data_IF_774410968250
#
_entry.id   IF_774410968250
#
_cell.length_a   1.000
_cell.length_b   1.000
_cell.length_c   1.000
_cell.angle_alpha   90.00
_cell.angle_beta   90.00
_cell.angle_gamma   90.00
#
_symmetry.space_group_name_H-M   'P 1'
#
loop_
_entity.id
_entity.type
_entity.pdbx_description
1 polymer ?
#
# COMPACT_ATOMS: atom_id res chain seq x y z
N UNK A 1 -0.92 7.38 -13.57
CA UNK A 1 -2.06 7.61 -12.59
C UNK A 1 -1.58 7.71 -11.39
N UNK A 2 -0.02 7.23 -11.26
CA UNK A 2 0.35 7.07 -9.81
C UNK A 2 0.75 8.74 -9.26
N UNK A 3 0.21 9.99 -10.01
CA UNK A 3 0.94 10.80 -9.50
C UNK A 3 -0.57 11.38 -9.05
N UNK A 4 -1.54 11.23 -9.15
CA UNK A 4 -2.71 11.27 -8.48
C UNK A 4 -3.26 11.38 -7.36
N UNK A 5 -2.88 9.94 -6.97
CA UNK A 5 -2.89 9.93 -5.09
C UNK A 5 -1.89 11.08 -4.86
N UNK A 6 -0.44 10.98 -4.93
CA UNK A 6 0.33 11.43 -4.19
C UNK A 6 -0.05 13.52 -4.27
N UNK A 7 -0.50 13.99 -5.02
CA UNK A 7 -0.95 15.44 -5.78
C UNK A 7 -2.16 15.83 -4.42
N UNK A 8 -3.05 14.35 -4.61
CA UNK A 8 -4.55 14.89 -3.75
C UNK A 8 -3.83 14.84 -2.16
N UNK A 9 -3.10 14.20 -1.67
CA UNK A 9 -2.17 14.16 -0.85
C UNK A 9 -1.22 14.89 -0.14
N UNK A 10 -1.17 15.99 -0.95
CA UNK A 10 0.22 16.67 -1.23
C UNK A 10 -0.75 17.76 0.45
N UNK A 11 -1.42 18.11 0.67
CA UNK A 11 -1.55 18.93 1.98
C UNK A 11 -2.43 18.16 2.86
N UNK A 12 -2.49 16.84 2.98
CA UNK A 12 -2.74 16.02 3.88
C UNK A 12 -1.60 15.25 4.92
N UNK A 13 -1.76 14.75 6.22
CA UNK A 13 -1.11 14.26 6.90
C UNK A 13 -1.00 12.63 6.86
N UNK A 14 -2.15 12.12 5.74
CA UNK A 14 -2.28 10.69 5.73
C UNK A 14 -0.74 10.14 5.24
N UNK A 15 -0.96 8.70 5.33
CA UNK A 15 0.51 8.11 4.36
C UNK A 15 -0.61 7.19 3.36
N UNK A 16 0.21 7.55 2.25
CA UNK A 16 -0.21 6.43 1.11
C UNK A 16 0.97 5.69 0.74
N UNK A 17 0.35 4.57 0.25
CA UNK A 17 1.24 3.58 -0.50
C UNK A 17 0.85 3.57 -2.16
N UNK A 18 1.58 2.48 -3.35
CA UNK A 18 1.48 2.22 -4.25
C UNK A 18 1.87 0.85 -4.00
N UNK A 19 1.41 -0.61 -4.76
CA UNK A 19 2.25 -1.37 -4.56
C UNK A 19 1.28 -2.41 -5.89
N UNK A 20 2.03 -3.05 -6.92
CA UNK A 20 2.05 -3.34 -8.17
C UNK A 20 3.20 -4.28 -8.66
N UNK A 21 2.70 -5.03 -9.62
CA UNK A 21 3.72 -5.96 -9.92
C UNK A 21 5.18 -5.76 -10.29
N UNK A 22 6.22 -6.30 -9.75
CA UNK A 22 7.33 -6.31 -11.02
C UNK A 22 8.35 -4.78 -9.96
N UNK A 23 8.04 -4.50 -9.04
CA UNK A 23 8.48 -3.88 -7.92
C UNK A 23 9.38 -4.17 -6.75
N UNK A 24 10.26 -3.80 -5.90
CA UNK A 24 11.19 -4.41 -5.16
C UNK A 24 9.92 -4.94 -3.74
N UNK A 25 9.89 -6.10 -3.34
CA UNK A 25 8.69 -6.70 -2.75
C UNK A 25 9.23 -6.61 -1.27
N UNK A 26 10.78 -5.90 -0.61
CA UNK A 26 10.80 -5.70 0.76
C UNK A 26 10.61 -4.54 1.30
N UNK A 27 10.57 -3.47 0.39
CA UNK A 27 9.94 -1.85 0.99
C UNK A 27 8.91 -1.86 0.90
N UNK A 28 8.25 -2.54 0.37
CA UNK A 28 6.85 -2.77 0.00
C UNK A 28 6.06 -2.97 1.23
N UNK A 29 6.63 -4.26 1.42
CA UNK A 29 6.64 -4.61 2.97
C UNK A 29 6.92 -4.28 4.03
N UNK A 30 7.58 -3.28 4.07
CA UNK A 30 8.05 -2.60 5.50
C UNK A 30 7.41 -1.74 5.66
N UNK A 31 6.62 -0.82 4.52
CA UNK A 31 5.75 0.42 4.08
C UNK A 31 4.39 -0.02 4.63
N UNK A 32 3.79 -1.46 4.06
CA UNK A 32 2.59 -2.00 4.55
C UNK A 32 2.29 -2.37 6.50
N UNK A 33 3.35 -2.84 6.73
CA UNK A 33 4.26 -3.10 7.98
C UNK A 33 3.91 -2.18 9.16
N UNK A 34 4.64 -0.97 8.32
CA UNK A 34 4.31 0.56 8.86
C UNK A 34 2.77 1.12 9.38
N UNK A 35 1.78 0.42 8.18
CA UNK A 35 0.33 1.21 7.84
C UNK A 35 0.86 2.25 6.86
N UNK A 36 -0.81 1.93 6.64
CA UNK A 36 -0.85 2.88 5.17
C UNK A 36 -2.28 3.67 5.33
N UNK A 37 -2.86 4.59 5.05
CA UNK A 37 -3.82 5.06 5.12
C UNK A 37 -4.80 4.74 3.76
N UNK A 38 -3.90 5.07 2.72
CA UNK A 38 -4.27 4.93 1.42
C UNK A 38 -3.49 4.04 0.18
N UNK A 39 -4.23 3.24 0.55
CA UNK A 39 -3.00 1.95 -0.84
C UNK A 39 -4.02 1.95 -2.10
N UNK A 40 -3.15 2.63 -3.36
CA UNK A 40 -3.37 1.69 -4.49
C UNK A 40 -2.73 0.54 -4.72
N UNK A 41 -3.48 -0.63 -5.40
CA UNK A 41 -3.09 -1.82 -5.62
C UNK A 41 -3.50 -2.01 -7.02
N UNK A 42 -2.79 -2.79 -7.86
CA UNK A 42 -3.18 -4.08 -8.40
C UNK A 42 -3.34 -5.41 -7.77
N UNK A 43 -4.67 -5.95 -8.33
CA UNK A 43 -5.78 -7.14 -7.79
C UNK A 43 -4.63 -8.29 -6.94
N UNK A 44 -3.77 -8.91 -8.18
CA UNK A 44 -2.43 -9.79 -7.45
C UNK A 44 -2.01 -9.86 -6.85
N UNK A 45 -1.11 -8.61 -6.78
CA UNK A 45 -0.28 -7.67 -6.06
C UNK A 45 -0.79 -7.84 -4.53
N UNK A 46 -1.90 -7.63 -4.26
CA UNK A 46 -2.47 -6.93 -3.27
C UNK A 46 -2.94 -8.37 -2.49
N UNK A 47 -3.34 -9.28 -2.91
CA UNK A 47 -3.96 -10.75 -2.28
C UNK A 47 -2.35 -11.31 -2.16
N UNK A 48 -1.43 -11.26 -2.73
CA UNK A 48 -0.04 -11.49 -2.39
C UNK A 48 0.36 -11.04 -1.31
N UNK A 49 0.22 -9.73 -0.88
CA UNK A 49 0.81 -8.99 0.51
C UNK A 49 -0.55 -9.55 1.70
N UNK A 50 -1.72 -9.78 0.91
CA UNK A 50 -2.45 -9.88 2.44
C UNK A 50 -2.29 -11.56 2.60
N UNK A 51 -1.80 -12.36 1.93
CA UNK A 51 -1.36 -13.92 1.92
C UNK A 51 -0.18 -14.29 3.05
N UNK A 52 0.89 -13.21 2.16
CA UNK A 52 2.34 -13.40 2.59
C UNK A 52 3.53 -12.06 3.09
N UNK A 53 1.84 -11.35 4.28
CA UNK A 53 2.84 -10.26 4.38
C UNK A 53 2.57 -10.14 6.06
N UNK A 54 3.54 -11.18 6.81
CA UNK A 54 2.56 -10.82 8.14
C UNK A 54 2.96 -9.35 8.89
N UNK A 55 2.06 -9.20 9.36
CA UNK A 55 1.82 -7.82 10.51
C UNK A 55 1.01 -7.07 9.52
N UNK A 56 0.84 -7.21 8.05
CA UNK A 56 -0.02 -6.14 7.78
C UNK A 56 -1.15 -5.93 8.01
N UNK A 57 -1.56 -4.67 8.18
CA UNK A 57 -2.31 -4.09 9.34
C UNK A 57 -3.86 -3.91 8.22
N UNK A 58 -4.76 -5.11 7.73
CA UNK A 58 -5.73 -4.97 7.13
C UNK A 58 -7.16 -5.57 7.55
N UNK A 59 -7.14 -5.38 9.02
CA UNK A 59 -8.18 -5.67 9.86
C UNK A 59 -9.62 -4.90 9.69
N UNK A 60 -9.16 -3.26 9.73
CA UNK A 60 -10.20 -2.64 9.52
C UNK A 60 -10.43 -2.28 7.54
N UNK A 61 -10.31 -2.63 6.66
CA UNK A 61 -10.95 -3.10 5.81
C UNK A 61 -12.17 -3.13 5.05
N UNK A 62 -13.25 -2.89 6.07
CA UNK A 62 -14.29 -3.02 5.56
C UNK A 62 -15.40 -2.34 4.13
#
# INVERSE_FOLDING_TARGET
THTVATELLSHHKQTHGVIFGGTALRGERERLVKGVNLLVATPGRLRDHLENTPGFLYKNLK
#
